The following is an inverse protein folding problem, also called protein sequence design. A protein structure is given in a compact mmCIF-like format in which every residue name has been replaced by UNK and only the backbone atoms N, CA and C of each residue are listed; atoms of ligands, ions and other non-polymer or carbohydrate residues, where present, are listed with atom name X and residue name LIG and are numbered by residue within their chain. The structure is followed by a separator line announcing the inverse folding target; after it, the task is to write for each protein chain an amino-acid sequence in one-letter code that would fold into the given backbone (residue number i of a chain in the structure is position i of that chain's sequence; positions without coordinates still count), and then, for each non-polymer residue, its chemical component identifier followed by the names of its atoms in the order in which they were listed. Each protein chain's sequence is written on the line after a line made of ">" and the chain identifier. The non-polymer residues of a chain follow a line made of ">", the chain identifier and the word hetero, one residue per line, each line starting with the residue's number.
data_IF_203437759018
#
_entry.id   IF_203437759018
#
_cell.length_a   1.000
_cell.length_b   1.000
_cell.length_c   1.000
_cell.angle_alpha   90.00
_cell.angle_beta   90.00
_cell.angle_gamma   90.00
#
_symmetry.space_group_name_H-M   'P 1'
#
loop_
_entity.id
_entity.type
_entity.pdbx_description
1 polymer ?
#
# COMPACT_ATOMS: atom_id res chain seq x y z
N UNK A 1 -30.61 30.78 11.34
CA UNK A 1 -30.24 29.27 10.93
C UNK A 1 -29.23 28.71 11.35
N UNK A 2 -29.76 27.50 11.80
CA UNK A 2 -28.63 27.20 12.32
C UNK A 2 -27.68 26.16 11.17
N UNK A 3 -26.51 26.92 11.49
CA UNK A 3 -25.20 26.33 10.40
C UNK A 3 -25.04 24.29 10.81
N UNK A 4 -25.72 23.65 9.96
CA UNK A 4 -25.04 22.73 10.51
C UNK A 4 -23.30 22.46 10.59
N UNK A 5 -23.05 22.41 11.52
CA UNK A 5 -21.26 21.90 11.34
C UNK A 5 -20.96 21.00 10.23
N UNK A 6 -20.05 20.42 9.63
CA UNK A 6 -19.65 19.61 8.83
C UNK A 6 -19.69 18.36 9.55
N UNK A 7 -19.98 17.22 8.98
CA UNK A 7 -20.25 16.09 9.49
C UNK A 7 -19.06 15.14 8.57
N UNK A 8 -18.37 14.52 9.34
CA UNK A 8 -17.65 13.25 8.44
C UNK A 8 -18.15 11.88 9.39
N UNK A 9 -17.76 10.72 8.50
CA UNK A 9 -17.52 9.59 8.92
C UNK A 9 -15.89 9.23 9.31
N UNK A 10 -15.82 8.63 10.95
CA UNK A 10 -14.39 8.08 11.69
C UNK A 10 -14.97 6.76 11.44
N UNK A 11 -14.07 5.49 11.42
CA UNK A 11 -13.86 4.28 11.72
C UNK A 11 -12.90 3.96 12.64
N UNK A 12 -13.50 3.24 13.98
CA UNK A 12 -12.33 3.13 14.94
C UNK A 12 -12.35 1.54 14.59
N UNK A 13 -10.92 1.16 14.93
CA UNK A 13 -10.03 -0.09 14.37
C UNK A 13 -10.05 -0.79 15.67
N UNK A 14 -10.28 -2.01 15.83
CA UNK A 14 -9.72 -2.97 17.40
C UNK A 14 -9.13 -4.21 16.21
N UNK A 15 -7.92 -4.29 16.66
CA UNK A 15 -6.97 -5.77 15.33
C UNK A 15 -6.67 -6.60 16.59
N UNK A 16 -7.13 -7.23 17.02
CA UNK A 16 -6.09 -8.60 17.96
C UNK A 16 -6.42 -9.87 17.17
N UNK A 17 -6.23 -10.70 18.24
CA UNK A 17 -6.51 -12.57 18.01
C UNK A 17 -8.09 -12.78 16.96
N UNK A 18 -8.97 -11.88 17.72
CA UNK A 18 -10.20 -12.26 17.27
C UNK A 18 -10.62 -11.88 16.16
N UNK A 19 -9.82 -11.16 15.26
CA UNK A 19 -9.56 -10.78 14.08
C UNK A 19 -9.59 -8.96 14.26
N UNK A 20 -10.40 -8.47 13.11
CA UNK A 20 -10.61 -7.08 12.75
C UNK A 20 -12.38 -6.96 12.99
N UNK A 21 -12.27 -5.36 13.98
CA UNK A 21 -13.68 -4.72 13.83
C UNK A 21 -13.46 -3.40 13.90
N UNK A 22 -14.19 -3.41 13.02
CA UNK A 22 -14.73 -1.51 12.88
C UNK A 22 -16.20 -1.22 13.31
N UNK A 23 -16.01 -0.21 13.57
CA UNK A 23 -17.16 0.64 14.96
C UNK A 23 -17.24 2.40 13.78
N UNK A 24 -18.09 2.85 13.42
CA UNK A 24 -18.69 3.66 12.73
C UNK A 24 -18.90 5.06 13.50
N UNK A 25 -18.15 5.97 13.67
CA UNK A 25 -18.31 6.97 14.33
C UNK A 25 -18.64 8.20 13.67
N UNK A 26 -19.63 9.26 13.89
CA UNK A 26 -20.17 10.64 13.70
C UNK A 26 -18.81 11.64 13.98
N UNK A 27 -17.92 12.00 13.61
CA UNK A 27 -17.16 13.01 13.67
C UNK A 27 -17.87 14.60 13.32
N UNK A 28 -17.92 15.64 14.15
CA UNK A 28 -18.45 17.04 14.03
C UNK A 28 -17.26 18.11 13.78
N UNK A 29 -17.00 19.23 13.06
CA UNK A 29 -15.83 19.84 12.73
C UNK A 29 -16.62 21.28 13.56
N UNK A 30 -15.73 21.47 15.01
CA UNK A 30 -16.16 22.58 15.52
C UNK A 30 -14.42 23.16 15.88
N UNK A 31 -15.24 24.19 16.61
CA UNK A 31 -13.52 25.62 16.53
C UNK A 31 -12.29 24.94 16.66
N UNK A 32 -12.30 23.80 17.88
CA UNK A 32 -11.06 23.32 18.11
C UNK A 32 -10.88 22.00 16.90
N UNK A 33 -11.54 21.94 15.73
CA UNK A 33 -11.40 20.71 14.98
C UNK A 33 -12.49 19.51 15.01
N UNK A 34 -11.92 18.74 14.86
CA UNK A 34 -12.90 16.99 14.97
C UNK A 34 -13.35 16.40 15.90
N UNK A 35 -14.82 16.83 16.48
CA UNK A 35 -14.76 15.85 18.12
C UNK A 35 -14.06 14.44 17.72
N UNK A 36 -14.27 14.14 19.05
CA UNK A 36 -13.91 12.33 19.24
C UNK A 36 -14.60 11.35 18.64
N UNK A 37 -16.12 11.76 18.45
CA UNK A 37 -16.85 11.12 17.20
C UNK A 37 -17.99 10.19 18.08
N UNK A 38 -19.12 10.34 17.65
CA UNK A 38 -20.67 9.48 18.82
C UNK A 38 -20.55 8.42 17.82
N UNK A 39 -20.67 7.12 18.21
CA UNK A 39 -20.64 5.76 17.77
C UNK A 39 -21.78 5.76 17.26
N UNK A 40 -21.66 5.46 15.66
CA UNK A 40 -22.94 5.19 14.87
C UNK A 40 -23.11 3.73 14.60
N UNK A 41 -24.34 3.03 14.63
CA UNK A 41 -24.83 1.57 14.83
C UNK A 41 -24.85 1.42 13.25
N UNK A 42 -24.11 0.39 12.55
CA UNK A 42 -24.36 -0.53 11.44
C UNK A 42 -25.33 -0.41 10.86
N UNK A 43 -26.76 -0.89 11.24
CA UNK A 43 -27.84 -0.93 10.55
C UNK A 43 -28.24 0.42 10.49
N UNK A 44 -27.51 1.88 11.36
CA UNK A 44 -28.26 2.88 10.72
C UNK A 44 -27.69 3.27 9.70
N UNK A 45 -26.35 3.07 9.15
CA UNK A 45 -25.40 3.37 8.00
C UNK A 45 -26.03 2.33 6.99
N UNK A 46 -26.39 1.16 7.55
CA UNK A 46 -27.65 0.04 5.70
C UNK A 46 -28.74 1.13 5.87
N UNK A 47 -29.92 1.37 6.92
CA UNK A 47 -30.89 1.78 6.13
C UNK A 47 -30.95 3.50 5.66
N UNK A 48 -29.96 4.51 6.25
CA UNK A 48 -29.94 5.95 6.05
C UNK A 48 -28.80 6.54 5.63
N UNK A 49 -27.80 5.51 5.06
CA UNK A 49 -26.72 6.44 4.46
C UNK A 49 -26.87 6.69 2.94
N UNK A 50 -28.00 6.47 2.19
CA UNK A 50 -28.06 7.09 1.34
C UNK A 50 -28.90 8.45 0.99
N UNK A 51 -29.32 9.27 2.31
CA UNK A 51 -29.54 10.32 2.50
C UNK A 51 -28.69 11.52 3.10
N UNK A 52 -27.47 10.85 3.10
CA UNK A 52 -26.17 11.76 4.14
C UNK A 52 -24.95 12.26 2.65
N UNK A 53 -24.97 13.17 2.95
CA UNK A 53 -24.05 14.21 1.65
C UNK A 53 -22.99 14.28 2.35
N UNK A 54 -22.48 14.20 3.11
CA UNK A 54 -21.49 14.36 4.11
C UNK A 54 -20.19 12.60 4.00
N UNK A 55 -20.87 12.00 3.67
CA UNK A 55 -20.59 10.52 3.49
C UNK A 55 -19.38 10.49 2.18
N UNK A 56 -18.02 9.95 2.35
CA UNK A 56 -16.97 10.00 1.32
C UNK A 56 -17.27 8.96 0.44
N UNK A 57 -16.87 8.88 -0.72
CA UNK A 57 -16.82 7.78 -1.68
C UNK A 57 -16.33 6.16 -1.33
N UNK A 58 -15.31 6.31 -0.36
CA UNK A 58 -14.52 5.13 0.41
C UNK A 58 -15.63 4.48 1.60
N UNK A 59 -16.06 5.58 1.80
CA UNK A 59 -17.22 5.19 3.31
C UNK A 59 -18.24 4.53 2.74
N UNK A 60 -18.90 5.08 1.94
CA UNK A 60 -20.02 4.17 0.72
C UNK A 60 -19.36 2.52 0.65
N UNK A 61 -18.09 2.58 -0.23
CA UNK A 61 -17.60 0.96 -0.46
C UNK A 61 -17.64 0.37 0.93
N UNK A 62 -17.36 0.35 1.89
CA UNK A 62 -17.29 0.15 3.16
C UNK A 62 -18.91 -0.20 3.51
N UNK A 63 -19.78 0.68 3.63
CA UNK A 63 -21.23 0.73 3.85
C UNK A 63 -21.83 -0.32 2.86
N UNK A 64 -21.52 -0.64 1.36
CA UNK A 64 -22.20 -1.21 0.76
C UNK A 64 -21.74 -3.19 1.12
N UNK A 65 -20.44 -3.09 2.42
CA UNK A 65 -20.52 -4.37 2.16
C UNK A 65 -21.31 -4.84 3.42
N UNK A 66 -22.05 -4.05 4.06
CA UNK A 66 -22.76 -4.45 5.11
C UNK A 66 -23.79 -5.32 4.98
N UNK A 67 -24.00 -6.45 5.84
CA UNK A 67 -24.92 -7.73 5.71
C UNK A 67 -26.08 -7.51 6.80
N UNK A 68 -27.40 -7.15 6.39
CA UNK A 68 -28.15 -7.40 7.25
C UNK A 68 -28.78 -8.30 8.20
N UNK A 69 -28.10 -8.74 9.48
CA UNK A 69 -28.51 -9.87 10.18
C UNK A 69 -30.29 -10.03 10.64
N UNK A 70 -30.59 -9.12 11.09
CA UNK A 70 -31.95 -9.11 11.74
C UNK A 70 -32.71 -7.38 11.06
N UNK A 71 -34.22 -7.43 11.27
CA UNK A 71 -34.57 -6.37 11.33
C UNK A 71 -35.75 -6.08 12.78
N UNK A 72 -35.63 -5.54 13.24
CA UNK A 72 -35.98 -5.47 14.55
C UNK A 72 -37.55 -4.86 14.71
N UNK A 73 -38.80 -5.23 15.20
CA UNK A 73 -40.02 -4.62 15.25
C UNK A 73 -40.25 -2.96 15.32
N UNK A 74 -39.22 -2.22 15.53
CA UNK A 74 -39.58 -0.57 15.34
C UNK A 74 -38.77 -0.90 13.48
N UNK A 75 -38.82 -1.67 12.82
CA UNK A 75 -38.47 -0.72 11.59
C UNK A 75 -37.00 -1.07 11.42
N UNK A 76 -35.99 -1.06 12.22
CA UNK A 76 -34.67 -0.47 12.54
C UNK A 76 -33.65 -1.93 11.99
N UNK A 77 -32.89 -1.97 11.42
CA UNK A 77 -32.38 -3.33 11.05
C UNK A 77 -30.89 -3.47 11.81
N UNK A 78 -30.48 -4.59 12.41
CA UNK A 78 -29.08 -4.62 12.59
C UNK A 78 -28.22 -5.22 11.46
N UNK A 79 -27.25 -5.17 11.45
CA UNK A 79 -26.10 -5.05 10.58
C UNK A 79 -24.81 -5.57 11.01
N UNK A 80 -24.45 -6.35 9.97
CA UNK A 80 -22.65 -6.73 10.66
C UNK A 80 -21.88 -6.32 10.11
N UNK A 81 -20.77 -6.09 9.85
CA UNK A 81 -19.25 -6.16 8.80
C UNK A 81 -17.90 -7.33 9.04
N UNK A 82 -17.80 -7.91 8.02
CA UNK A 82 -16.65 -8.33 8.23
C UNK A 82 -15.52 -7.97 8.31
N UNK A 83 -14.76 -7.33 9.22
CA UNK A 83 -13.55 -6.21 9.40
C UNK A 83 -12.66 -6.59 8.59
N UNK A 84 -11.98 -7.74 8.28
CA UNK A 84 -11.34 -8.13 7.28
C UNK A 84 -11.43 -8.08 5.86
N UNK A 85 -12.86 -8.63 5.43
CA UNK A 85 -13.44 -7.89 4.17
C UNK A 85 -13.22 -5.68 3.75
N UNK A 86 -13.77 -5.43 4.80
CA UNK A 86 -13.76 -3.97 4.76
C UNK A 86 -12.26 -3.61 4.54
N UNK A 87 -11.23 -4.30 5.34
CA UNK A 87 -9.73 -3.26 5.91
C UNK A 87 -9.37 -2.88 3.88
N UNK A 88 -9.25 -3.90 2.98
CA UNK A 88 -9.00 -3.39 1.75
C UNK A 88 -9.61 -1.97 1.37
N UNK A 89 -10.23 -1.71 1.45
CA UNK A 89 -11.57 -0.70 1.14
C UNK A 89 -10.97 0.43 1.68
N UNK A 90 -10.52 0.46 2.92
CA UNK A 90 -9.90 1.84 3.77
C UNK A 90 -8.71 1.97 3.92
N UNK A 91 -7.88 1.88 2.83
CA UNK A 91 -6.47 1.81 2.80
C UNK A 91 -6.48 3.52 2.00
N UNK A 92 -5.39 4.59 3.15
CA UNK A 92 -5.42 5.82 2.45
C UNK A 92 -6.78 6.14 3.09
N UNK A 93 -7.36 5.76 3.83
CA UNK A 93 -8.73 6.61 4.47
C UNK A 93 -8.35 7.58 5.14
N UNK A 94 -8.69 8.92 5.60
CA UNK A 94 -8.35 10.08 6.31
C UNK A 94 -8.76 9.92 7.48
N UNK A 95 -9.58 9.18 8.11
CA UNK A 95 -10.58 9.31 9.39
C UNK A 95 -10.72 7.76 10.01
N UNK A 96 -9.17 7.10 10.31
CA UNK A 96 -9.22 6.11 10.63
C UNK A 96 -8.54 5.99 12.31
N UNK A 97 -8.96 5.56 13.43
CA UNK A 97 -8.84 5.49 14.17
C UNK A 97 -8.51 4.08 15.23
N UNK A 98 -7.51 4.13 16.28
CA UNK A 98 -7.41 3.07 17.01
C UNK A 98 -8.51 3.05 18.22
N UNK A 99 -9.58 2.33 18.36
CA UNK A 99 -10.77 1.95 19.61
C UNK A 99 -10.44 1.90 20.66
N UNK A 100 -8.91 1.24 21.33
CA UNK A 100 -8.97 2.23 22.32
C UNK A 100 -8.06 3.80 22.08
N UNK A 101 -7.72 4.27 21.39
CA UNK A 101 -6.98 5.57 21.77
C UNK A 101 -7.59 6.18 20.60
N UNK A 102 -8.57 7.08 20.54
CA UNK A 102 -9.43 7.66 19.49
C UNK A 102 -8.78 9.04 18.58
N UNK A 103 -7.75 9.34 19.88
CA UNK A 103 -6.99 10.44 19.21
C UNK A 103 -6.12 9.99 18.45
N UNK A 104 -5.74 8.78 18.06
CA UNK A 104 -4.33 8.39 17.45
C UNK A 104 -5.04 7.65 16.00
N UNK A 105 -4.62 8.10 15.26
CA UNK A 105 -4.65 7.95 13.66
C UNK A 105 -4.04 6.81 13.02
N UNK A 106 -4.61 5.74 12.32
CA UNK A 106 -4.36 5.00 12.12
C UNK A 106 -3.92 5.07 10.62
N UNK A 107 -2.78 4.51 10.33
CA UNK A 107 -2.58 4.68 8.70
C UNK A 107 -2.55 3.36 8.00
N UNK A 108 -3.14 3.01 7.31
CA UNK A 108 -3.35 1.52 6.80
C UNK A 108 -2.24 1.44 5.32
N UNK A 109 -1.14 0.75 5.24
CA UNK A 109 -0.60 0.46 4.24
C UNK A 109 -1.10 -0.69 3.61
N UNK A 110 -1.17 -1.02 2.06
CA UNK A 110 -0.76 -1.98 1.13
C UNK A 110 0.54 -2.56 1.38
N UNK A 111 0.00 -4.01 1.74
CA UNK A 111 1.46 -5.03 2.57
C UNK A 111 2.04 -5.82 0.58
N UNK A 112 2.76 -5.87 0.68
CA UNK A 112 3.37 -6.61 -0.50
C UNK A 112 3.19 -8.35 -0.29
N UNK A 113 2.99 -8.92 -1.30
CA UNK A 113 2.76 -10.26 -1.18
C UNK A 113 3.84 -11.10 -2.22
N UNK A 114 4.73 -11.83 -1.59
CA UNK A 114 5.47 -12.24 -1.95
C UNK A 114 6.12 -13.73 -2.42
N UNK A 115 6.86 -14.46 -3.17
CA UNK A 115 7.04 -15.83 -3.19
C UNK A 115 8.01 -16.36 -2.51
N UNK A 116 8.87 -16.60 -1.74
CA UNK A 116 9.68 -17.03 -0.94
C UNK A 116 10.67 -18.21 -1.62
N UNK A 117 11.54 -18.31 -2.26
CA UNK A 117 12.10 -19.81 -3.05
C UNK A 117 13.52 -19.92 -1.89
N UNK A 118 13.77 -21.17 -1.87
CA UNK A 118 14.99 -21.38 -0.52
C UNK A 118 15.52 -22.76 -1.35
N UNK A 119 16.86 -22.79 -1.59
CA UNK A 119 17.08 -24.14 -1.97
C UNK A 119 17.19 -25.16 -0.63
N UNK A 120 17.41 -26.52 -0.72
CA UNK A 120 17.58 -27.03 0.08
C UNK A 120 18.37 -28.29 -0.29
N UNK A 121 19.32 -28.41 -0.99
CA UNK A 121 20.46 -29.50 -1.32
C UNK A 121 19.99 -29.27 -2.72
N UNK A 122 18.82 -30.78 -3.12
CA UNK A 122 18.59 -30.76 -4.76
C UNK A 122 17.41 -30.31 -4.63
N UNK A 123 16.86 -29.93 -3.99
CA UNK A 123 15.30 -29.06 -3.37
C UNK A 123 15.01 -27.80 -3.95
N UNK A 124 13.54 -27.38 -4.56
CA UNK A 124 13.70 -26.08 -3.79
C UNK A 124 12.12 -25.84 -3.26
N UNK A 125 12.45 -25.63 -1.72
CA UNK A 125 11.01 -24.96 -1.39
C UNK A 125 10.85 -23.94 -1.92
N UNK A 126 9.13 -23.85 -1.98
CA UNK A 126 8.51 -22.37 -2.47
C UNK A 126 7.40 -22.25 -1.57
N UNK A 127 6.95 -21.24 -1.35
CA UNK A 127 6.35 -20.53 0.03
C UNK A 127 5.98 -19.41 -0.41
N UNK A 128 4.50 -19.07 -0.31
CA UNK A 128 3.85 -17.47 -0.36
C UNK A 128 4.01 -16.49 1.08
N UNK A 129 4.73 -15.60 0.98
CA UNK A 129 4.81 -14.43 2.01
C UNK A 129 4.28 -13.29 2.36
N UNK A 130 3.21 -12.91 3.31
CA UNK A 130 3.52 -13.41 4.39
C UNK A 130 2.72 -14.47 5.02
N UNK A 131 3.29 -15.20 5.81
CA UNK A 131 2.95 -16.87 6.13
C UNK A 131 0.79 -16.81 6.70
N UNK A 132 0.62 -17.82 6.14
CA UNK A 132 -1.10 -17.15 6.45
C UNK A 132 -1.72 -17.23 4.95
N UNK A 133 -0.96 -16.34 4.14
CA UNK A 133 -1.57 -15.38 3.17
C UNK A 133 -2.15 -16.45 2.18
N UNK A 134 -1.90 -17.94 2.11
CA UNK A 134 -2.38 -19.11 1.31
C UNK A 134 -3.61 -18.94 1.74
N UNK A 135 -3.64 -19.20 2.83
CA UNK A 135 -5.30 -19.72 3.46
C UNK A 135 -6.37 -18.83 3.86
N UNK A 136 -6.03 -17.36 3.84
CA UNK A 136 -6.32 -16.17 4.31
C UNK A 136 -8.02 -16.01 3.26
N UNK A 137 -9.13 -15.78 4.15
CA UNK A 137 -10.30 -15.69 3.55
C UNK A 137 -10.91 -14.19 3.08
N UNK A 138 -10.18 -13.10 3.56
CA UNK A 138 -10.41 -12.44 2.47
C UNK A 138 -9.25 -11.31 2.44
N UNK A 139 -8.51 -11.18 3.88
CA UNK A 139 -6.94 -10.17 3.97
C UNK A 139 -6.10 -11.39 4.60
N UNK A 140 -4.78 -11.24 4.80
CA UNK A 140 -4.28 -10.66 6.26
C UNK A 140 -3.36 -9.60 6.38
N UNK A 141 -3.14 -9.41 7.78
CA UNK A 141 -3.33 -7.83 8.43
C UNK A 141 -1.75 -7.75 9.08
N UNK A 142 -0.97 -7.19 9.50
CA UNK A 142 0.45 -6.99 10.51
C UNK A 142 0.07 -5.96 11.04
N UNK A 143 0.71 -5.48 12.53
CA UNK A 143 0.93 -4.38 12.96
C UNK A 143 2.42 -3.90 12.38
N UNK A 144 2.47 -2.99 12.10
CA UNK A 144 4.00 -2.22 12.07
C UNK A 144 4.22 -0.89 12.35
N UNK A 145 4.69 -1.36 14.10
CA UNK A 145 4.49 -0.23 14.99
C UNK A 145 3.30 0.13 15.44
N UNK A 146 3.11 1.37 16.03
CA UNK A 146 2.00 1.98 17.70
C UNK A 146 1.51 2.51 16.32
N UNK A 147 1.22 2.89 15.19
CA UNK A 147 0.00 3.65 14.54
C UNK A 147 -0.35 3.32 12.94
N UNK A 148 0.50 2.02 13.06
CA UNK A 148 -0.19 1.52 10.94
C UNK A 148 -0.22 -0.24 10.93
N UNK A 149 -1.32 -0.88 10.15
CA UNK A 149 -1.55 -1.72 10.18
C UNK A 149 -1.29 -2.13 8.43
N UNK A 150 -0.52 -3.06 8.23
CA UNK A 150 -0.05 -3.12 6.84
C UNK A 150 -1.14 -4.85 6.69
N UNK A 151 -1.72 -4.49 5.14
CA UNK A 151 -2.99 -5.47 5.00
C UNK A 151 -2.62 -6.01 3.55
N UNK A 152 -2.81 -7.22 3.20
CA UNK A 152 -2.38 -8.26 2.50
C UNK A 152 -3.88 -9.01 1.65
N UNK A 153 -4.24 -8.06 0.67
CA UNK A 153 -5.03 -9.37 0.13
C UNK A 153 -5.31 -9.77 -1.13
N UNK A 154 -4.92 -11.52 -0.98
CA UNK A 154 -4.59 -12.19 -2.05
C UNK A 154 -5.69 -12.12 -3.43
N UNK A 155 -5.63 -11.63 -4.46
CA UNK A 155 -6.48 -11.38 -5.82
C UNK A 155 -6.68 -13.07 -6.52
N UNK A 156 -7.57 -12.85 -7.46
CA UNK A 156 -7.51 -14.17 -8.01
C UNK A 156 -6.21 -15.45 -8.04
N UNK A 157 -5.10 -14.63 -9.00
CA UNK A 157 -3.86 -15.19 -9.63
C UNK A 157 -3.15 -15.66 -8.31
N UNK A 158 -3.49 -15.29 -6.99
CA UNK A 158 -2.27 -15.38 -5.87
C UNK A 158 -3.25 -16.68 -5.14
N UNK A 159 -4.51 -16.84 -5.36
CA UNK A 159 -5.24 -17.63 -4.60
C UNK A 159 -5.18 -19.36 -5.84
N UNK A 160 -4.94 -18.74 -7.25
CA UNK A 160 -4.60 -20.09 -7.93
C UNK A 160 -3.29 -20.73 -7.58
N UNK A 161 -2.34 -19.61 -7.46
CA UNK A 161 -1.19 -20.30 -7.05
C UNK A 161 -1.06 -20.61 -5.56
N UNK A 162 -1.54 -20.21 -4.70
CA UNK A 162 -2.32 -20.40 -3.11
C UNK A 162 -2.56 -22.16 -3.48
N UNK A 163 -3.15 -22.52 -4.16
CA UNK A 163 -3.70 -23.79 -4.38
C UNK A 163 -2.93 -24.81 -4.95
N UNK A 164 -1.83 -24.21 -6.04
CA UNK A 164 -1.31 -25.33 -6.45
C UNK A 164 0.24 -25.65 -5.55
N UNK A 165 0.20 -24.23 -4.53
CA UNK A 165 1.16 -24.19 -3.70
C UNK A 165 1.31 -25.46 -2.24
N UNK A 166 0.11 -25.39 -1.88
CA UNK A 166 -0.61 -26.01 -0.31
C UNK A 166 0.14 -24.58 0.42
N UNK A 167 0.72 -25.14 1.40
CA UNK A 167 1.54 -24.58 2.64
C UNK A 167 3.10 -24.30 2.25
N UNK A 168 3.71 -25.25 1.06
CA UNK A 168 4.99 -25.30 0.58
C UNK A 168 4.93 -26.06 -0.38
N UNK A 169 5.44 -26.13 -1.64
CA UNK A 169 5.71 -26.64 -2.64
C UNK A 169 7.22 -27.15 -2.48
N UNK A 170 7.91 -28.43 -3.02
CA UNK A 170 8.75 -28.93 -2.87
C UNK A 170 9.42 -29.19 -4.08
N UNK A 171 10.06 -28.98 -5.22
CA UNK A 171 10.24 -29.55 -6.13
C UNK A 171 12.01 -29.72 -6.70
N UNK A 172 12.53 -30.97 -7.31
CA UNK A 172 13.96 -30.97 -8.05
C UNK A 172 14.24 -29.68 -8.06
N UNK A 173 15.50 -29.32 -7.85
CA UNK A 173 16.36 -28.29 -8.74
C UNK A 173 16.04 -27.91 -9.88
N UNK A 174 16.21 -29.04 -10.36
CA UNK A 174 16.47 -29.46 -11.65
C UNK A 174 15.21 -28.79 -12.75
N UNK A 175 14.22 -28.73 -12.12
CA UNK A 175 12.88 -28.37 -12.50
C UNK A 175 12.74 -26.67 -12.14
N UNK A 176 13.71 -25.99 -11.95
CA UNK A 176 13.46 -24.28 -11.42
C UNK A 176 12.96 -23.66 -12.60
N UNK A 177 13.22 -23.70 -13.72
CA UNK A 177 13.46 -22.88 -14.80
C UNK A 177 12.07 -23.01 -15.67
N UNK A 178 11.70 -24.01 -15.64
CA UNK A 178 10.22 -24.42 -15.82
C UNK A 178 9.43 -24.00 -14.92
N UNK A 179 9.56 -24.02 -13.59
CA UNK A 179 8.54 -23.47 -12.93
C UNK A 179 8.58 -21.98 -12.52
N UNK A 180 9.52 -21.54 -12.50
CA UNK A 180 9.50 -19.88 -12.59
C UNK A 180 8.93 -19.45 -13.79
N UNK A 181 9.09 -19.60 -15.16
CA UNK A 181 8.44 -20.11 -16.54
C UNK A 181 7.14 -19.48 -16.17
N UNK A 182 6.15 -20.90 -15.76
CA UNK A 182 4.62 -21.56 -15.72
C UNK A 182 4.41 -20.65 -14.25
N UNK A 183 5.21 -19.99 -13.60
CA UNK A 183 4.63 -18.88 -12.02
C UNK A 183 4.66 -17.34 -12.76
N UNK A 184 5.59 -16.86 -13.68
CA UNK A 184 5.61 -15.82 -14.48
C UNK A 184 4.24 -15.89 -15.24
N UNK A 185 4.22 -17.00 -16.59
CA UNK A 185 2.79 -16.83 -16.81
C UNK A 185 1.19 -16.65 -16.51
N UNK A 186 1.10 -16.35 -14.94
CA UNK A 186 0.06 -16.49 -14.09
C UNK A 186 0.40 -15.77 -13.56
N UNK A 187 1.48 -15.41 -12.34
CA UNK A 187 1.86 -13.65 -11.73
C UNK A 187 2.70 -13.12 -12.10
N UNK A 188 3.27 -12.52 -13.56
CA UNK A 188 4.22 -11.97 -14.23
C UNK A 188 4.91 -11.06 -12.97
N UNK A 189 4.05 -10.28 -12.09
CA UNK A 189 4.38 -8.56 -11.15
C UNK A 189 4.57 -9.55 -9.92
N UNK A 190 4.69 -11.00 -9.52
CA UNK A 190 4.81 -11.66 -8.22
C UNK A 190 6.27 -11.64 -7.40
N UNK A 191 6.65 -10.67 -6.24
CA UNK A 191 8.33 -11.19 -6.57
C UNK A 191 8.65 -12.08 -6.07
N UNK A 192 9.85 -12.54 -6.34
CA UNK A 192 10.40 -14.14 -5.77
C UNK A 192 11.66 -13.31 -5.44
N UNK A 193 11.46 -14.38 -3.63
CA UNK A 193 12.76 -13.72 -3.13
C UNK A 193 13.25 -14.81 -3.21
N UNK A 194 15.01 -14.82 -3.11
CA UNK A 194 15.75 -15.32 -2.49
C UNK A 194 16.46 -15.64 -1.29
N UNK A 195 15.59 -16.76 -0.46
CA UNK A 195 16.48 -16.95 0.92
C UNK A 195 18.18 -17.08 1.25
N UNK A 196 18.70 -17.72 0.41
CA UNK A 196 19.78 -18.20 0.38
C UNK A 196 20.80 -17.65 -0.38
N UNK A 197 21.74 -17.40 -0.08
CA UNK A 197 22.85 -16.74 -0.60
C UNK A 197 23.11 -17.43 -1.97
N UNK A 198 22.83 -18.55 -2.57
CA UNK A 198 23.60 -19.81 -3.68
C UNK A 198 22.11 -19.96 -3.66
N UNK A 199 21.26 -19.50 -3.58
CA UNK A 199 19.30 -20.07 -3.88
C UNK A 199 19.26 -19.41 -5.30
N UNK A 200 20.11 -18.91 -6.31
CA UNK A 200 20.06 -18.31 -7.41
C UNK A 200 21.80 -18.11 -8.55
N UNK A 201 22.21 -19.40 -8.24
CA UNK A 201 23.61 -19.39 -9.02
C UNK A 201 23.55 -20.05 -10.17
N UNK A 202 22.34 -20.69 -10.23
CA UNK A 202 21.92 -21.49 -11.39
C UNK A 202 21.42 -20.51 -12.35
N UNK A 203 20.94 -19.11 -11.94
CA UNK A 203 20.26 -18.31 -12.74
C UNK A 203 21.35 -17.08 -13.79
N UNK A 204 20.98 -16.97 -14.67
CA UNK A 204 22.02 -15.79 -14.98
C UNK A 204 21.39 -14.03 -13.92
N UNK A 205 22.65 -13.69 -13.82
CA UNK A 205 22.31 -12.25 -13.04
C UNK A 205 22.37 -11.20 -13.99
N UNK A 206 21.76 -10.52 -13.42
CA UNK A 206 21.66 -8.90 -14.16
C UNK A 206 21.98 -7.59 -12.73
N UNK A 207 22.66 -6.81 -13.12
CA UNK A 207 22.19 -5.53 -12.27
C UNK A 207 20.72 -5.39 -12.12
N UNK A 208 20.70 -4.81 -10.74
CA UNK A 208 19.45 -4.07 -10.42
C UNK A 208 19.14 -2.57 -11.21
N UNK A 209 18.33 -2.25 -11.40
CA UNK A 209 17.62 -0.47 -11.53
C UNK A 209 18.49 0.47 -10.42
N UNK A 210 19.42 0.68 -10.79
CA UNK A 210 20.11 1.71 -9.72
C UNK A 210 19.23 2.90 -9.09
N UNK A 211 18.38 3.08 -10.38
CA UNK A 211 17.37 4.66 -9.89
C UNK A 211 16.58 4.39 -8.76
N UNK A 212 16.37 5.75 -7.80
CA UNK A 212 15.06 5.83 -7.46
C UNK A 212 13.99 6.73 -7.88
N UNK A 213 12.66 6.06 -7.55
CA UNK A 213 11.56 5.90 -8.19
C UNK A 213 11.30 6.88 -7.06
N UNK A 214 10.31 8.32 -7.29
CA UNK A 214 9.38 8.87 -6.65
C UNK A 214 8.33 9.21 -7.69
N UNK A 215 7.49 8.42 -6.50
CA UNK A 215 5.76 7.91 -6.80
C UNK A 215 4.90 8.71 -5.84
N UNK A 216 4.46 9.90 -7.45
CA UNK A 216 3.68 11.37 -6.95
C UNK A 216 2.14 10.65 -7.45
N UNK A 217 1.35 10.42 -6.25
CA UNK A 217 -0.26 10.23 -6.18
C UNK A 217 -0.91 12.24 -5.63
N UNK A 218 -1.53 12.37 -6.75
CA UNK A 218 -2.28 13.70 -6.44
C UNK A 218 -3.57 13.16 -5.13
N UNK A 219 -3.60 14.02 -3.94
CA UNK A 219 -4.65 14.63 -3.41
C UNK A 219 -5.59 15.07 -3.12
N UNK A 220 -6.78 15.57 -3.17
CA UNK A 220 -7.39 16.67 -3.07
C UNK A 220 -7.02 17.78 -2.44
N UNK A 221 -6.33 18.15 -1.55
CA UNK A 221 -5.60 18.67 -1.09
C UNK A 221 -3.98 18.95 -0.99
N UNK A 222 -3.48 18.31 -2.02
CA UNK A 222 -1.86 18.18 -1.51
C UNK A 222 -1.62 16.90 -2.74
N UNK A 223 -0.54 16.41 -1.99
CA UNK A 223 0.22 15.69 -2.86
C UNK A 223 0.90 14.22 -1.91
N UNK A 224 0.54 12.81 -2.06
CA UNK A 224 1.48 12.22 -1.27
C UNK A 224 2.62 11.75 -2.62
N UNK A 225 4.18 11.79 -1.83
CA UNK A 225 5.17 11.13 -2.66
C UNK A 225 5.61 10.06 -1.60
N UNK A 226 6.13 9.24 -2.44
CA UNK A 226 7.08 8.16 -1.60
C UNK A 226 8.14 7.52 -2.61
N UNK A 227 9.42 7.25 -1.99
CA UNK A 227 10.35 6.77 -2.44
C UNK A 227 10.49 5.36 -3.26
N UNK A 228 10.97 4.84 -3.71
CA UNK A 228 11.00 3.41 -4.35
C UNK A 228 11.84 3.05 -5.03
N UNK A 229 12.32 1.49 -4.88
CA UNK A 229 13.10 0.87 -6.13
C UNK A 229 12.89 -0.23 -6.70
N UNK A 230 13.37 -0.18 -7.77
CA UNK A 230 12.66 -2.20 -7.92
C UNK A 230 13.55 -2.21 -9.37
N UNK A 231 13.53 -3.76 -9.42
CA UNK A 231 15.23 -4.55 -9.23
C UNK A 231 14.77 -4.98 -11.24
N UNK A 232 13.46 -4.86 -11.88
CA UNK A 232 13.64 -4.78 -13.14
C UNK A 232 11.80 -3.89 -13.41
N UNK A 233 11.52 -3.90 -14.95
CA UNK A 233 10.39 -2.71 -15.19
C UNK A 233 8.88 -3.44 -14.63
N UNK A 234 8.98 -4.60 -14.81
CA UNK A 234 7.09 -5.30 -14.16
C UNK A 234 7.36 -6.02 -12.61
N UNK A 235 8.65 -5.32 -12.02
CA UNK A 235 8.71 -6.19 -10.61
C UNK A 235 8.21 -5.04 -9.54
N UNK A 236 8.01 -5.67 -8.28
CA UNK A 236 7.14 -5.20 -7.25
C UNK A 236 8.51 -3.50 -6.67
N UNK A 237 7.50 -2.95 -6.34
CA UNK A 237 8.37 -1.74 -5.38
C UNK A 237 8.42 -1.86 -4.12
N UNK A 238 10.27 -1.75 -3.81
CA UNK A 238 10.56 -1.85 -2.41
C UNK A 238 10.80 -0.46 -2.16
N UNK A 239 10.60 -0.13 -0.77
CA UNK A 239 11.22 1.14 -0.29
C UNK A 239 13.13 1.08 -0.57
N UNK A 240 13.56 2.28 -0.63
CA UNK A 240 15.17 2.15 -0.55
C UNK A 240 15.60 1.68 0.76
N UNK A 241 16.55 0.86 0.60
CA UNK A 241 17.31 0.30 1.60
C UNK A 241 16.67 -1.03 2.44
N UNK A 242 15.49 -1.38 2.39
CA UNK A 242 14.21 -2.26 2.55
C UNK A 242 13.82 -3.15 1.96
N UNK A 243 13.76 -4.27 2.41
CA UNK A 243 12.87 -5.69 1.56
C UNK A 243 14.34 -6.57 1.24
N UNK A 244 13.44 -7.59 0.13
CA UNK A 244 14.80 -8.52 0.10
C UNK A 244 15.68 -8.06 -1.13
N UNK A 245 17.21 -7.93 -0.59
CA UNK A 245 18.22 -7.68 -1.64
C UNK A 245 18.51 -8.36 -2.99
N UNK A 246 18.17 -9.68 -2.93
CA UNK A 246 18.60 -10.57 -3.72
C UNK A 246 16.85 -11.32 -4.18
N UNK A 247 16.73 -10.94 -5.87
CA UNK A 247 15.25 -11.16 -5.73
C UNK A 247 15.45 -12.24 -7.96
N UNK A 248 14.14 -13.00 -8.17
CA UNK A 248 14.14 -12.87 -9.21
C UNK A 248 12.89 -12.60 -10.01
N UNK A 249 13.38 -11.98 -11.13
CA UNK A 249 12.36 -11.52 -12.20
C UNK A 249 12.20 -11.80 -13.47
N UNK A 250 11.08 -11.56 -14.18
CA UNK A 250 11.39 -12.42 -15.48
C UNK A 250 11.38 -10.85 -16.29
N UNK A 251 12.11 -11.16 -17.48
CA UNK A 251 12.09 -10.27 -18.55
C UNK A 251 12.11 -11.04 -19.68
N UNK A 252 11.45 -10.09 -20.74
CA UNK A 252 10.88 -11.11 -21.94
C UNK A 252 10.55 -13.09 -21.64
N UNK A 253 10.13 -13.27 -21.09
CA UNK A 253 9.54 -14.51 -20.34
C UNK A 253 10.90 -15.17 -19.38
N UNK A 254 12.03 -14.55 -19.92
CA UNK A 254 13.23 -15.76 -19.09
C UNK A 254 13.27 -14.81 -17.41
N UNK A 255 13.60 -16.16 -16.73
CA UNK A 255 14.44 -15.72 -15.20
C UNK A 255 15.44 -15.20 -14.85
N UNK A 256 15.62 -14.14 -14.78
CA UNK A 256 16.45 -13.32 -13.92
C UNK A 256 17.37 -13.16 -12.59
N UNK A 257 18.27 -13.07 -12.19
CA UNK A 257 18.41 -12.89 -11.05
C UNK A 257 18.88 -11.42 -10.60
N UNK A 258 18.78 -10.87 -9.37
CA UNK A 258 18.92 -9.42 -9.50
C UNK A 258 19.24 -8.94 -7.77
N UNK A 259 20.71 -8.69 -7.98
CA UNK A 259 21.13 -8.10 -6.33
C UNK A 259 21.04 -6.78 -5.83
N UNK A 260 20.27 -5.85 -5.08
CA UNK A 260 19.69 -4.97 -4.95
C UNK A 260 21.36 -4.33 -3.82
N UNK A 261 21.83 -3.23 -3.89
CA UNK A 261 22.49 -2.90 -3.35
C UNK A 261 21.86 -1.80 -1.82
N UNK A 262 21.45 -2.58 -0.89
CA UNK A 262 20.56 -2.03 0.04
C UNK A 262 21.67 -0.20 0.59
N UNK A 263 22.58 -0.90 1.11
CA UNK A 263 23.31 0.26 1.25
C UNK A 263 23.46 1.72 0.38
N UNK A 264 23.78 1.19 -1.00
CA UNK A 264 23.88 2.49 -1.99
C UNK A 264 22.50 3.09 -2.19
N UNK A 265 21.56 2.03 -1.91
CA UNK A 265 19.89 2.66 -2.35
C UNK A 265 19.79 3.83 -0.64
N UNK A 266 20.32 3.48 0.49
CA UNK A 266 20.05 4.22 1.57
C UNK A 266 21.11 5.62 1.30
N UNK A 267 22.29 5.16 0.72
CA UNK A 267 23.12 6.39 0.51
C UNK A 267 22.57 7.16 -0.57
N UNK A 268 21.83 6.75 -1.71
CA UNK A 268 21.18 7.93 -2.88
C UNK A 268 19.96 8.51 -2.44
N UNK A 269 19.24 7.84 -0.97
CA UNK A 269 18.74 8.55 -0.34
C UNK A 269 18.67 9.65 0.64
N UNK A 270 19.86 9.69 1.26
CA UNK A 270 20.38 10.80 1.78
C UNK A 270 20.99 11.85 0.90
N UNK A 271 21.95 11.25 -0.47
CA UNK A 271 22.34 12.42 -1.28
C UNK A 271 20.81 13.44 -1.45
N UNK A 272 19.64 12.25 -2.23
CA UNK A 272 18.61 13.06 -2.73
C UNK A 272 17.90 14.54 -1.52
N UNK A 273 18.06 13.93 -0.34
CA UNK A 273 17.45 14.56 0.95
C UNK A 273 18.14 15.48 1.20
N UNK A 274 19.77 15.22 0.93
CA UNK A 274 20.58 16.75 0.50
C UNK A 274 20.66 18.18 0.02
N UNK A 275 19.90 17.40 -1.59
CA UNK A 275 19.14 18.73 -2.71
C UNK A 275 18.72 18.83 -2.70
N UNK A 276 17.42 18.13 -2.03
CA UNK A 276 15.54 18.48 -1.88
C UNK A 276 16.05 18.89 -0.38
N UNK A 277 16.26 19.65 -0.03
CA UNK A 277 15.49 20.79 1.08
C UNK A 277 14.62 20.90 1.64
N UNK A 278 13.56 20.93 1.01
CA UNK A 278 11.98 21.00 0.99
C UNK A 278 11.93 19.99 1.65
N UNK A 279 11.90 18.82 0.79
CA UNK A 279 11.58 17.25 0.63
C UNK A 279 11.94 16.80 2.48
N UNK A 280 13.76 16.85 2.42
CA UNK A 280 13.97 16.66 3.45
C UNK A 280 13.02 17.66 4.84
N UNK A 281 12.81 19.10 5.08
CA UNK A 281 12.00 19.30 5.94
C UNK A 281 10.90 18.74 6.06
N UNK A 282 10.43 18.40 5.46
CA UNK A 282 8.61 17.64 5.19
C UNK A 282 8.70 16.28 5.76
N UNK A 283 9.67 15.88 5.73
CA UNK A 283 9.54 14.38 6.93
C UNK A 283 9.43 13.90 7.90
N UNK A 284 8.41 13.81 8.37
CA UNK A 284 7.71 13.63 9.61
C UNK A 284 8.54 12.58 10.73
N UNK A 285 9.42 11.76 10.25
CA UNK A 285 10.05 10.39 11.01
C UNK A 285 11.46 10.55 9.91
N UNK A 286 12.51 10.65 10.29
CA UNK A 286 13.99 10.17 9.82
C UNK A 286 13.99 9.21 10.29
N UNK A 287 13.72 7.86 10.56
CA UNK A 287 13.76 6.35 10.82
C UNK A 287 12.46 5.52 10.16
N UNK A 288 11.73 6.25 9.92
CA UNK A 288 10.26 5.67 9.21
C UNK A 288 10.26 5.55 7.88
N UNK A 289 9.04 5.04 7.15
CA UNK A 289 9.09 4.81 5.72
C UNK A 289 9.46 6.33 4.59
N UNK A 290 10.11 6.07 3.65
CA UNK A 290 10.34 7.35 2.66
C UNK A 290 9.28 7.75 1.95
N UNK A 291 8.14 7.78 3.12
CA UNK A 291 6.82 8.60 2.13
C UNK A 291 6.32 9.98 3.30
N UNK A 292 5.55 10.60 2.34
CA UNK A 292 5.11 12.12 2.92
C UNK A 292 3.82 12.34 2.29
N UNK A 293 3.39 13.18 3.21
CA UNK A 293 1.98 13.80 2.67
C UNK A 293 1.68 15.29 2.99
N UNK A 294 2.18 15.74 1.64
CA UNK A 294 2.18 17.48 1.48
C UNK A 294 0.89 17.76 1.56
N UNK A 295 0.24 18.08 2.63
CA UNK A 295 -1.06 19.32 2.71
C UNK A 295 -1.02 19.84 2.02
N UNK A 296 0.02 20.98 1.83
CA UNK A 296 0.31 22.20 1.54
C UNK A 296 0.78 22.79 -0.08
N UNK A 297 -0.10 23.30 -1.18
CA UNK A 297 0.55 23.04 -2.49
C UNK A 297 1.02 24.07 -2.92
N UNK A 298 1.44 24.52 -2.19
CA UNK A 298 3.24 25.23 -2.41
C UNK A 298 4.39 24.64 -1.93
N UNK A 299 4.45 24.12 -1.08
CA UNK A 299 5.63 23.11 -0.20
C UNK A 299 4.83 22.11 -1.65
N UNK A 300 4.38 21.16 -2.06
CA UNK A 300 4.12 20.02 -2.37
C UNK A 300 4.74 20.58 -4.05
N UNK A 301 4.69 22.16 -5.07
CA UNK A 301 4.92 22.19 -6.02
C UNK A 301 6.36 22.11 -6.04
N UNK A 302 6.90 22.96 -5.02
CA UNK A 302 8.59 23.10 -4.71
C UNK A 302 9.19 21.59 -4.33
N UNK A 303 8.65 20.88 -3.91
CA UNK A 303 9.37 19.46 -3.44
C UNK A 303 9.26 18.94 -4.99
N UNK A 304 8.26 18.59 -5.99
CA UNK A 304 8.14 18.24 -7.20
C UNK A 304 9.37 18.94 -8.23
N UNK A 305 9.61 20.44 -8.29
CA UNK A 305 10.68 21.12 -8.84
C UNK A 305 11.76 20.66 -8.39
N UNK A 306 12.05 20.67 -7.28
CA UNK A 306 13.49 19.68 -6.89
C UNK A 306 13.53 18.80 -7.36
N UNK A 307 12.48 17.82 -7.08
CA UNK A 307 12.84 16.37 -7.96
C UNK A 307 13.37 16.22 -9.19
N UNK A 308 12.44 16.57 -9.61
CA UNK A 308 12.63 16.77 -11.46
C UNK A 308 14.32 18.03 -11.72
N UNK A 309 14.57 18.60 -10.96
CA UNK A 309 16.20 19.07 -11.43
C UNK A 309 16.86 18.18 -10.72
N UNK A 310 16.58 16.93 -10.62
CA UNK A 310 17.55 15.84 -10.23
C UNK A 310 17.75 14.84 -11.68
N UNK A 311 19.34 14.31 -11.52
CA UNK A 311 19.74 13.39 -12.86
C UNK A 311 18.49 12.46 -12.86
N UNK A 312 18.36 12.00 -14.23
CA UNK A 312 17.13 11.08 -14.42
C UNK A 312 17.31 10.02 -14.63
N UNK A 313 18.79 9.76 -14.33
CA UNK A 313 20.12 8.50 -14.13
C UNK A 313 19.86 8.46 -13.16
N UNK A 314 19.31 9.21 -11.65
CA UNK A 314 19.37 8.87 -10.26
C UNK A 314 18.15 8.87 -10.14
N UNK A 315 17.34 9.27 -9.98
CA UNK A 315 15.91 9.72 -9.70
C UNK A 315 15.05 9.98 -10.75
N UNK A 316 13.64 9.02 -10.68
CA UNK A 316 12.39 8.96 -12.34
C UNK A 316 11.78 9.55 -11.40
N UNK A 317 10.54 10.37 -11.66
CA UNK A 317 8.94 11.03 -11.36
C UNK A 317 8.58 9.98 -11.69
N UNK A 318 7.65 9.54 -11.22
CA UNK A 318 6.55 8.44 -11.29
C UNK A 318 4.67 8.87 -11.27
N UNK A 319 3.84 8.90 -12.39
CA UNK A 319 2.72 9.07 -11.50
C UNK A 319 1.98 7.67 -11.52
N UNK A 320 0.66 7.69 -10.93
CA UNK A 320 0.29 6.38 -11.18
C UNK A 320 -1.13 6.46 -12.55
N UNK A 321 -0.09 6.64 -13.73
CA UNK A 321 -1.23 6.54 -15.04
C UNK A 321 0.06 6.51 -15.90
N UNK A 322 0.93 6.25 -15.67
CA UNK A 322 2.30 6.07 -16.34
C UNK A 322 2.68 7.50 -17.08
N UNK A 323 2.21 8.66 -16.64
CA UNK A 323 2.85 9.52 -17.31
C UNK A 323 3.79 10.40 -16.79
N UNK A 324 4.77 10.68 -17.44
CA UNK A 324 6.13 11.49 -17.04
C UNK A 324 5.71 13.03 -17.30
N UNK A 325 6.00 13.99 -16.20
CA UNK A 325 5.93 15.29 -16.66
C UNK A 325 6.82 16.07 -16.83
N UNK A 326 6.76 16.71 -18.00
CA UNK A 326 8.01 17.97 -17.82
C UNK A 326 7.13 19.10 -17.70
N UNK A 327 7.48 20.03 -16.86
CA UNK A 327 6.97 21.46 -16.38
C UNK A 327 7.58 21.84 -17.87
N UNK A 328 6.53 21.75 -18.33
CA UNK A 328 6.42 23.65 -19.45
C UNK A 328 6.48 24.69 -19.04
N UNK A 329 7.38 25.45 -18.70
CA UNK A 329 7.60 26.90 -18.56
C UNK A 329 7.02 27.03 -17.06
N UNK A 330 7.73 28.06 -16.68
CA UNK A 330 7.23 29.11 -15.35
C UNK A 330 6.18 29.63 -15.30
N UNK A 331 5.17 29.28 -15.10
CA UNK A 331 3.85 29.87 -14.73
C UNK A 331 3.59 29.34 -14.08
N UNK A 332 2.68 29.48 -12.81
CA UNK A 332 2.04 29.08 -11.39
C UNK A 332 0.84 28.19 -11.93
N UNK A 333 1.08 27.60 -10.57
CA UNK A 333 -0.49 26.43 -11.05
C UNK A 333 -1.55 27.13 -10.70
N UNK A 334 -2.60 27.41 -11.76
CA UNK A 334 -4.38 26.88 -12.09
C UNK A 334 -4.70 26.60 -12.79
N UNK A 335 -3.80 25.67 -13.76
CA UNK A 335 -4.20 24.74 -14.36
C UNK A 335 -3.61 23.35 -14.51
N UNK A 336 -3.66 22.88 -13.40
CA UNK A 336 -3.93 20.71 -13.53
C UNK A 336 -5.43 20.93 -13.74
N UNK A 337 -5.59 21.19 -14.69
CA UNK A 337 -6.89 20.61 -15.32
C UNK A 337 -6.58 19.01 -15.87
N UNK A 338 -6.96 18.14 -15.29
CA UNK A 338 -7.32 16.83 -16.39
C UNK A 338 -7.90 16.56 -17.19
N UNK A 339 -8.13 16.36 -18.44
CA UNK A 339 -8.41 16.36 -19.95
C UNK A 339 -8.99 15.03 -19.55
N UNK A 340 -10.07 14.86 -19.86
CA UNK A 340 -11.26 13.85 -19.73
C UNK A 340 -10.79 12.81 -20.56
#
# INVERSE_FOLDING_TARGET
>A
MTTLLPQRLAWRILANEAGIRLTPCVQQQGEAGWSRGRVLPLGRLLDQSDGWDWLSAQDRLVIAQLQRSHQLYDGSSLAELDGEAALPLLLGHPALFWEEQPEQAVILEAGQISLLMQRQQQQLLLQLSPPGIAACQHCLWQRNGSNRLQVFWPGPEIRQLAALLGHSLSVPLAARKKLLEAIGDMVPWLPIELLAEDGGDDLPARPADPRLFAVLLPLPEGLSLQLRCRVAEHAAWYPPGRGPWQQVALEAGQPWRFQRQLAQEKQAVTQLLSACPTLAAARPDPDGVQQWLLANHGQALRIVEELQAQDPAQLECVWPQGQRMRIQGKAGLPQLRIKT
#
